data_IF_275826837639
#
_entry.id   IF_275826837639
#
_cell.length_a   1.000
_cell.length_b   1.000
_cell.length_c   1.000
_cell.angle_alpha   90.00
_cell.angle_beta   90.00
_cell.angle_gamma   90.00
#
_symmetry.space_group_name_H-M   'P 1'
#
loop_
_entity.id
_entity.type
_entity.pdbx_description
1 polymer ?
#
# COMPACT_ATOMS: atom_id res chain seq x y z
N UNK A 1 4.75 23.65 -6.17
CA UNK A 1 5.43 22.64 -6.84
C UNK A 1 6.38 22.51 -6.75
N UNK A 2 7.18 21.71 -5.66
CA UNK A 2 8.53 21.40 -5.15
C UNK A 2 9.12 20.37 -5.85
N UNK A 3 7.85 19.52 -6.22
CA UNK A 3 8.52 17.89 -6.82
C UNK A 3 8.85 18.20 -8.42
N UNK A 4 8.56 19.25 -8.87
CA UNK A 4 8.87 19.88 -10.49
C UNK A 4 10.61 19.99 -10.29
N UNK A 5 11.16 20.66 -9.66
CA UNK A 5 12.51 21.34 -9.22
C UNK A 5 13.50 20.24 -9.02
N UNK A 6 13.03 18.70 -8.26
CA UNK A 6 13.93 17.59 -7.82
C UNK A 6 14.15 17.12 -9.24
N UNK A 7 13.17 16.87 -9.84
CA UNK A 7 13.29 16.01 -10.93
C UNK A 7 13.94 16.38 -12.39
N UNK A 8 14.06 17.52 -12.92
CA UNK A 8 14.84 18.13 -13.72
C UNK A 8 16.11 17.44 -13.53
N UNK A 9 17.06 17.22 -14.73
CA UNK A 9 18.35 16.85 -14.53
C UNK A 9 19.19 18.14 -14.76
N UNK A 10 20.09 17.90 -13.97
CA UNK A 10 20.80 18.92 -13.65
C UNK A 10 21.43 19.69 -15.17
N UNK A 11 20.82 21.20 -15.35
CA UNK A 11 21.36 21.75 -16.04
C UNK A 11 22.78 22.36 -16.22
N UNK A 12 23.51 22.18 -17.36
CA UNK A 12 25.39 23.02 -17.10
C UNK A 12 25.36 24.03 -16.82
N UNK A 13 24.50 24.52 -16.05
CA UNK A 13 24.33 26.24 -15.31
C UNK A 13 24.65 25.81 -14.16
N UNK A 14 24.83 25.16 -13.17
CA UNK A 14 24.60 25.00 -12.04
C UNK A 14 26.37 25.26 -11.57
N UNK A 15 27.57 25.11 -12.23
CA UNK A 15 28.69 25.41 -12.19
C UNK A 15 29.42 24.21 -11.31
N UNK A 16 28.49 23.00 -11.70
CA UNK A 16 28.91 21.62 -11.01
C UNK A 16 29.97 21.00 -11.88
N UNK A 17 31.32 20.53 -11.04
CA UNK A 17 32.53 19.71 -11.63
C UNK A 17 31.66 18.63 -12.75
N UNK A 18 32.17 18.24 -13.65
CA UNK A 18 31.74 17.31 -14.04
C UNK A 18 31.70 15.64 -12.98
N UNK A 19 32.34 15.36 -12.60
CA UNK A 19 32.71 14.37 -11.17
C UNK A 19 31.28 14.78 -10.78
N UNK A 20 31.02 15.66 -9.99
CA UNK A 20 29.42 15.41 -8.83
C UNK A 20 28.21 15.61 -10.03
N UNK A 21 28.25 16.49 -11.13
CA UNK A 21 27.33 15.66 -11.97
C UNK A 21 26.89 14.41 -12.28
N UNK A 22 27.95 13.80 -12.96
CA UNK A 22 28.45 12.24 -13.33
C UNK A 22 27.42 11.43 -11.70
N UNK A 23 28.09 12.26 -10.50
CA UNK A 23 27.82 10.98 -8.95
C UNK A 23 25.90 11.89 -8.71
N UNK A 24 25.77 12.45 -9.21
CA UNK A 24 23.87 13.34 -8.97
C UNK A 24 23.17 12.48 -10.24
N UNK A 25 23.74 12.43 -11.20
CA UNK A 25 23.42 11.54 -12.24
C UNK A 25 23.20 9.69 -11.84
N UNK A 26 24.18 9.44 -11.52
CA UNK A 26 23.97 7.98 -10.65
C UNK A 26 23.16 7.58 -9.25
N UNK A 27 22.37 9.02 -8.34
CA UNK A 27 21.82 9.12 -7.63
C UNK A 27 20.93 9.09 -8.03
N UNK A 28 20.01 10.05 -9.20
CA UNK A 28 18.79 10.17 -9.78
C UNK A 28 18.04 9.09 -10.08
N UNK A 29 17.14 8.60 -9.08
CA UNK A 29 15.96 7.42 -9.55
C UNK A 29 15.39 8.00 -10.92
N UNK A 30 15.56 7.21 -11.94
CA UNK A 30 14.47 7.74 -12.77
C UNK A 30 13.10 8.17 -12.71
N UNK A 31 12.58 9.14 -13.22
CA UNK A 31 11.34 9.66 -13.22
C UNK A 31 9.94 8.32 -12.83
N UNK A 32 10.36 7.43 -13.33
CA UNK A 32 8.89 6.13 -13.76
C UNK A 32 9.28 5.75 -12.05
N UNK A 33 10.52 5.44 -11.64
CA UNK A 33 10.28 5.35 -10.18
C UNK A 33 10.13 5.53 -9.07
N UNK A 34 10.01 6.89 -9.25
CA UNK A 34 9.25 8.21 -8.26
C UNK A 34 7.47 8.13 -8.96
N UNK A 35 7.41 7.42 -10.05
CA UNK A 35 5.65 7.64 -10.32
C UNK A 35 5.58 6.25 -9.18
N UNK A 36 6.08 5.07 -9.52
CA UNK A 36 5.96 3.49 -8.84
C UNK A 36 5.66 3.72 -7.55
N UNK A 37 6.74 4.60 -6.62
CA UNK A 37 6.73 4.86 -5.62
C UNK A 37 5.71 5.85 -5.12
N UNK A 38 5.43 6.84 -5.59
CA UNK A 38 4.15 7.27 -5.41
C UNK A 38 2.63 6.49 -5.87
N UNK A 39 2.52 5.54 -6.59
CA UNK A 39 1.40 4.77 -6.85
C UNK A 39 1.39 4.19 -5.46
N UNK A 40 2.86 3.25 -5.26
CA UNK A 40 2.91 2.40 -4.17
C UNK A 40 2.55 2.85 -2.75
N UNK A 41 2.95 4.05 -1.97
CA UNK A 41 2.54 4.81 -0.80
C UNK A 41 0.85 5.39 -1.10
N UNK A 42 0.74 5.83 -2.21
CA UNK A 42 -0.98 5.92 -2.20
C UNK A 42 -1.92 5.21 -1.92
N UNK A 43 -1.38 3.38 -2.54
CA UNK A 43 -1.70 2.15 -1.97
C UNK A 43 -1.72 1.39 -0.78
N UNK A 44 -0.84 1.45 -0.32
CA UNK A 44 -0.49 1.20 1.17
C UNK A 44 -0.44 2.01 2.09
N UNK A 45 -1.24 3.48 2.06
CA UNK A 45 -1.06 4.33 3.03
C UNK A 45 -2.42 3.92 4.18
N UNK A 46 -3.49 3.60 3.23
CA UNK A 46 -4.71 2.78 4.29
C UNK A 46 -4.43 2.06 4.92
N UNK A 47 -3.47 0.67 4.55
CA UNK A 47 -3.09 -0.40 5.29
C UNK A 47 -2.41 0.15 6.36
N UNK A 48 -1.51 1.21 6.32
CA UNK A 48 -0.75 1.73 7.28
C UNK A 48 -1.69 1.98 8.27
N UNK A 49 -2.35 2.96 7.86
CA UNK A 49 -3.45 3.56 8.82
C UNK A 49 -4.65 2.67 9.83
N UNK A 50 -4.77 1.34 8.35
CA UNK A 50 -5.91 0.34 9.94
C UNK A 50 -4.82 -0.36 10.77
N UNK A 51 -3.19 -0.37 10.70
CA UNK A 51 -2.51 -1.45 11.22
C UNK A 51 -1.92 -0.59 12.49
N UNK A 52 -2.00 1.02 12.00
CA UNK A 52 -1.87 1.95 13.56
C UNK A 52 -3.18 2.34 14.38
N UNK A 53 -4.27 2.41 13.83
CA UNK A 53 -5.40 2.11 14.72
C UNK A 53 -5.81 0.49 14.93
N UNK A 54 -5.84 -0.14 14.52
CA UNK A 54 -5.52 -1.32 15.89
C UNK A 54 -4.61 -1.80 16.46
N UNK A 55 -3.31 -1.78 16.06
CA UNK A 55 -2.42 -1.49 16.97
C UNK A 55 -2.76 -0.65 18.09
N UNK A 56 -2.57 0.28 17.86
CA UNK A 56 -3.20 1.39 18.91
C UNK A 56 -4.14 1.26 19.76
N UNK A 57 -5.31 0.76 19.56
CA UNK A 57 -6.15 0.17 20.37
C UNK A 57 -5.52 -0.68 21.43
N UNK A 58 -5.85 -0.45 22.97
CA UNK A 58 -5.88 -1.00 24.01
C UNK A 58 -6.63 -2.66 24.07
N UNK A 59 -7.93 -2.56 23.29
CA UNK A 59 -8.38 -3.62 23.06
C UNK A 59 -9.57 -3.62 21.65
N UNK A 60 -8.64 -3.68 20.46
CA UNK A 60 -9.34 -4.09 19.17
C UNK A 60 -10.88 -5.08 19.52
N UNK A 61 -11.66 -4.42 19.33
CA UNK A 61 -13.11 -5.36 19.22
C UNK A 61 -13.15 -5.51 18.08
N UNK A 62 -13.67 -6.96 17.94
CA UNK A 62 -13.87 -7.65 16.59
C UNK A 62 -14.58 -6.92 15.39
N UNK A 63 -15.56 -6.25 16.24
CA UNK A 63 -16.18 -5.39 15.33
C UNK A 63 -15.87 -3.79 14.93
N UNK A 64 -14.52 -3.45 15.34
CA UNK A 64 -13.62 -2.59 15.23
C UNK A 64 -12.84 -3.12 14.06
N UNK A 65 -12.23 -4.11 14.25
CA UNK A 65 -11.26 -5.25 13.09
C UNK A 65 -12.18 -5.06 11.51
N UNK A 66 -13.79 -5.37 12.06
CA UNK A 66 -14.53 -6.11 11.03
C UNK A 66 -14.58 -4.54 9.89
N UNK A 67 -15.25 -3.82 11.11
CA UNK A 67 -15.14 -2.33 10.23
C UNK A 67 -13.85 -1.79 9.19
N UNK A 68 -13.04 -1.80 10.04
CA UNK A 68 -11.33 -1.64 9.36
C UNK A 68 -11.44 -1.82 7.97
N UNK A 69 -11.45 -3.47 8.45
CA UNK A 69 -11.43 -4.73 7.04
C UNK A 69 -12.07 -4.90 6.04
N UNK A 70 -13.66 -4.40 6.69
CA UNK A 70 -14.71 -3.75 5.28
C UNK A 70 -14.25 -2.20 4.61
N UNK A 71 -13.92 -1.44 5.19
CA UNK A 71 -13.21 0.02 4.90
C UNK A 71 -11.81 -0.34 3.85
N UNK A 72 -11.18 -1.37 4.07
CA UNK A 72 -9.85 -1.55 3.38
C UNK A 72 -10.48 -2.35 1.69
N UNK A 73 -11.14 -3.35 2.36
CA UNK A 73 -12.19 -4.14 0.90
C UNK A 73 -12.57 -2.75 -0.41
N UNK A 74 -13.60 -1.97 0.42
CA UNK A 74 -13.96 -0.97 -0.17
C UNK A 74 -13.32 0.27 -1.11
N UNK A 75 -11.84 -0.03 -0.25
CA UNK A 75 -10.69 1.18 -1.28
C UNK A 75 -10.80 0.17 -1.96
N UNK A 76 -9.79 -1.24 -1.89
CA UNK A 76 -9.42 -2.01 -3.18
C UNK A 76 -10.60 -2.42 -4.24
N UNK A 77 -11.85 -2.41 -3.81
CA UNK A 77 -12.46 -2.29 -5.20
C UNK A 77 -13.14 -1.40 -5.93
N UNK A 78 -12.70 0.44 -5.18
CA UNK A 78 -12.91 1.41 -5.82
C UNK A 78 -11.96 1.47 -6.66
N UNK A 79 -12.35 0.95 -8.06
CA UNK A 79 -11.14 1.35 -9.52
C UNK A 79 -11.51 2.62 -9.96
N UNK A 80 -11.40 3.96 -8.96
CA UNK A 80 -11.94 4.84 -9.74
C UNK A 80 -10.31 5.97 -9.97
N UNK A 81 -9.16 5.68 -9.58
CA UNK A 81 -8.28 6.50 -10.14
C UNK A 81 -7.83 6.42 -11.36
N UNK A 82 -7.74 7.92 -11.80
CA UNK A 82 -6.87 8.26 -13.13
C UNK A 82 -5.13 7.19 -13.26
N UNK A 83 -5.01 6.89 -12.40
CA UNK A 83 -3.62 5.62 -12.41
C UNK A 83 -3.75 4.84 -12.87
N UNK A 84 -3.43 4.23 -13.81
CA UNK A 84 -3.94 2.84 -13.95
C UNK A 84 -2.96 1.60 -13.59
N UNK A 85 -1.68 2.16 -12.86
CA UNK A 85 -0.80 0.93 -11.98
C UNK A 85 -1.42 0.89 -10.68
N UNK A 86 -2.04 2.45 -10.06
CA UNK A 86 -2.54 2.19 -8.81
C UNK A 86 -3.82 1.23 -8.96
N UNK A 87 -4.90 1.37 -10.02
CA UNK A 87 -5.77 0.23 -10.48
C UNK A 87 -5.16 -1.14 -10.66
N UNK A 88 -4.06 -1.40 -11.01
CA UNK A 88 -3.51 -2.64 -10.79
C UNK A 88 -2.96 -3.57 -9.69
N UNK A 89 -1.97 -2.08 -8.68
CA UNK A 89 -1.80 -2.88 -7.85
C UNK A 89 -3.13 -3.09 -6.44
N UNK A 90 -4.17 -2.38 -6.75
CA UNK A 90 -5.34 -2.63 -5.81
C UNK A 90 -5.53 -3.89 -6.15
N UNK A 91 -5.93 -4.17 -7.64
CA UNK A 91 -6.38 -5.58 -7.97
C UNK A 91 -5.20 -6.66 -7.89
N UNK A 92 -4.48 -6.60 -7.27
CA UNK A 92 -3.69 -7.55 -6.93
C UNK A 92 -3.66 -7.56 -5.43
N UNK A 93 -3.33 -6.77 -4.65
CA UNK A 93 -3.99 -6.51 -3.32
C UNK A 93 -5.41 -7.30 -3.16
N UNK A 94 -6.25 -6.85 -4.24
CA UNK A 94 -7.53 -7.66 -3.53
C UNK A 94 -7.86 -8.77 -3.53
N UNK A 95 -7.29 -9.74 -4.70
CA UNK A 95 -6.84 -10.83 -4.85
C UNK A 95 -6.21 -11.93 -3.23
N UNK A 96 -5.03 -11.00 -2.89
CA UNK A 96 -4.79 -11.64 -2.14
C UNK A 96 -5.54 -10.97 -0.65
N UNK A 97 -6.12 -10.11 -0.72
CA UNK A 97 -6.98 -9.93 0.80
C UNK A 97 -8.06 -10.72 1.33
N UNK A 98 -8.78 -11.55 -0.29
CA UNK A 98 -9.87 -12.06 -0.66
C UNK A 98 -9.07 -13.32 -0.24
N UNK A 99 -8.15 -14.06 -0.68
CA UNK A 99 -7.53 -14.97 0.13
C UNK A 99 -7.77 -15.06 1.23
N UNK A 100 -6.86 -14.63 1.72
CA UNK A 100 -6.44 -14.44 3.49
C UNK A 100 -7.95 -14.18 4.13
N UNK A 101 -8.97 -13.76 3.33
CA UNK A 101 -10.17 -12.98 4.47
C UNK A 101 -11.02 -14.43 4.34
N UNK A 102 -10.98 -15.52 3.46
CA UNK A 102 -12.01 -16.90 3.20
C UNK A 102 -11.26 -17.68 3.72
N UNK A 103 -9.53 -18.27 3.70
CA UNK A 103 -9.08 -18.62 4.38
C UNK A 103 -9.52 -18.59 6.01
N UNK A 104 -9.24 -17.66 6.42
CA UNK A 104 -9.43 -17.19 7.94
C UNK A 104 -10.94 -17.56 8.58
N UNK A 105 -12.12 -17.40 7.11
CA UNK A 105 -13.20 -17.56 7.41
C UNK A 105 -13.48 -19.14 8.11
N UNK A 106 -12.44 -19.83 7.05
CA UNK A 106 -12.55 -21.39 6.64
C UNK A 106 -11.88 -22.27 7.76
N UNK A 107 -10.77 -21.48 8.26
CA UNK A 107 -10.24 -22.25 9.77
C UNK A 107 -11.00 -21.76 11.31
N UNK A 108 -11.98 -20.82 10.97
CA UNK A 108 -13.08 -20.31 12.40
C UNK A 108 -14.06 -21.34 12.40
N UNK A 109 -14.53 -21.79 10.97
CA UNK A 109 -15.54 -22.62 11.01
C UNK A 109 -15.50 -23.93 11.25
N UNK A 110 -13.74 -24.69 10.70
CA UNK A 110 -13.37 -25.93 11.10
C UNK A 110 -13.29 -26.13 13.18
N UNK A 111 -12.58 -24.85 13.48
CA UNK A 111 -12.87 -24.86 15.34
C UNK A 111 -13.91 -25.05 15.82
N UNK A 112 -15.16 -24.32 15.23
CA UNK A 112 -16.26 -24.44 15.54
C UNK A 112 -16.62 -25.81 15.43
N UNK A 113 -16.58 -26.26 14.53
CA UNK A 113 -17.09 -27.54 14.14
C UNK A 113 -16.36 -29.20 15.25
N UNK A 114 -14.90 -28.34 15.40
CA UNK A 114 -14.14 -29.44 16.14
C UNK A 114 -14.30 -29.47 17.66
N UNK A 115 -14.91 -28.35 18.07
CA UNK A 115 -15.21 -27.73 19.58
C UNK A 115 -16.90 -28.32 19.73
N UNK A 116 -17.40 -29.00 18.64
CA UNK A 116 -18.73 -28.84 18.70
C UNK A 116 -18.88 -30.40 19.22
N UNK A 117 -17.59 -31.00 18.50
CA UNK A 117 -17.90 -32.65 18.37
C UNK A 117 -17.20 -33.12 19.44
N UNK A 118 -16.85 -32.84 20.59
CA UNK A 118 -15.96 -32.74 21.80
C UNK A 118 -16.74 -32.68 23.25
N UNK A 119 -18.04 -32.49 23.21
CA UNK A 119 -18.77 -31.91 24.16
C UNK A 119 -20.02 -33.19 23.94
#
# INVERSE_FOLDING_TARGET
SIITDITLSPSNEIGLKKKQYHKLQKLSFPRLDWLYLSALKSVLFPFYRATVLLSGSKYPTLSTTYHVLKELEKFLTTLKSDRPLVNSLKGLLLVQFNYYFEQEISWEQNRAALVSITV
#
